data_IF_496104026370
#
_entry.id   IF_496104026370
#
_cell.length_a   1.000
_cell.length_b   1.000
_cell.length_c   1.000
_cell.angle_alpha   90.00
_cell.angle_beta   90.00
_cell.angle_gamma   90.00
#
_symmetry.space_group_name_H-M   'P 1'
#
loop_
_entity.id
_entity.type
_entity.pdbx_description
1 polymer ?
#
# COMPACT_ATOMS: atom_id res chain seq x y z
N UNK A 1 8.08 13.68 33.30
CA UNK A 1 8.35 13.21 31.46
C UNK A 1 8.69 13.88 30.93
N UNK A 2 9.22 14.18 30.26
CA UNK A 2 10.18 14.68 29.03
C UNK A 2 9.65 14.67 27.83
N UNK A 3 9.45 15.57 26.88
CA UNK A 3 9.47 15.15 25.42
C UNK A 3 10.58 14.07 24.45
N UNK A 4 11.70 14.15 25.07
CA UNK A 4 12.21 13.23 24.86
C UNK A 4 12.29 11.97 25.30
N UNK A 5 12.00 11.81 26.76
CA UNK A 5 11.28 10.51 27.81
C UNK A 5 9.87 9.58 26.63
N UNK A 6 9.41 10.78 26.16
CA UNK A 6 8.10 10.62 25.41
C UNK A 6 8.15 9.56 23.90
N UNK A 7 9.26 10.60 23.24
CA UNK A 7 9.63 10.47 21.80
C UNK A 7 10.47 8.85 22.24
N UNK A 8 11.21 8.57 23.39
CA UNK A 8 11.78 6.79 23.35
C UNK A 8 10.65 5.72 23.85
N UNK A 9 9.60 6.44 23.84
CA UNK A 9 8.56 5.44 23.90
C UNK A 9 8.23 5.04 22.67
N UNK A 10 7.93 6.00 21.71
CA UNK A 10 8.09 5.34 20.63
C UNK A 10 8.20 4.52 20.23
N UNK A 11 7.49 2.93 18.83
CA UNK A 11 8.18 2.36 18.23
C UNK A 11 8.78 2.73 17.01
N UNK A 12 10.22 2.47 16.93
CA UNK A 12 11.20 2.71 15.91
C UNK A 12 10.09 2.78 14.71
N UNK A 13 10.70 3.44 13.88
CA UNK A 13 10.12 3.47 12.05
C UNK A 13 11.36 4.08 11.23
N UNK A 14 11.85 2.97 10.27
CA UNK A 14 12.90 3.14 9.51
C UNK A 14 11.78 3.11 7.80
N UNK A 15 12.77 3.86 7.58
CA UNK A 15 12.13 3.70 5.75
C UNK A 15 13.08 3.56 4.74
N UNK A 16 12.57 3.07 4.21
CA UNK A 16 13.79 2.70 2.33
C UNK A 16 12.75 2.75 1.11
N UNK A 17 13.56 3.21 0.60
CA UNK A 17 12.82 3.60 -1.17
C UNK A 17 14.01 3.23 -2.39
N UNK A 18 13.07 2.26 -3.15
CA UNK A 18 14.47 2.24 -4.31
C UNK A 18 12.90 2.31 -5.60
N UNK A 19 13.38 2.19 -7.09
CA UNK A 19 12.53 1.89 -8.04
C UNK A 19 13.00 1.29 -8.78
N UNK A 20 12.00 0.42 -9.82
CA UNK A 20 12.16 -0.19 -10.89
C UNK A 20 12.19 0.98 -12.15
N UNK A 21 13.58 0.91 -12.52
CA UNK A 21 13.40 1.44 -13.98
C UNK A 21 13.05 0.86 -15.08
N UNK A 22 12.94 1.29 -16.49
CA UNK A 22 12.54 0.84 -18.16
C UNK A 22 10.90 0.44 -17.76
N UNK A 23 10.24 0.66 -16.93
CA UNK A 23 8.78 0.27 -16.70
C UNK A 23 8.09 1.31 -17.44
N UNK A 24 6.93 0.74 -18.20
CA UNK A 24 6.44 1.04 -18.94
C UNK A 24 5.33 2.15 -18.25
N UNK A 25 5.52 3.52 -18.44
CA UNK A 25 3.86 4.20 -18.02
C UNK A 25 2.54 3.76 -17.79
N UNK A 26 2.24 3.21 -19.36
CA UNK A 26 1.21 2.55 -18.70
C UNK A 26 0.74 1.57 -18.64
N UNK A 27 1.74 0.33 -18.00
CA UNK A 27 1.83 -0.68 -17.06
C UNK A 27 0.97 -0.02 -15.77
N UNK A 28 2.50 0.74 -15.19
CA UNK A 28 2.20 1.35 -13.97
C UNK A 28 0.97 1.92 -13.29
N UNK A 29 0.79 2.67 -14.49
CA UNK A 29 -0.87 3.46 -14.57
C UNK A 29 -1.76 2.12 -14.44
N UNK A 30 -2.14 1.56 -15.32
CA UNK A 30 -2.66 0.14 -15.75
C UNK A 30 -2.74 -0.48 -13.66
N UNK A 31 -1.46 -0.60 -13.60
CA UNK A 31 -1.66 -1.49 -11.98
C UNK A 31 -2.45 -0.80 -11.03
N UNK A 32 -2.16 0.58 -11.06
CA UNK A 32 -2.54 1.86 -9.93
C UNK A 32 -4.24 1.91 -9.90
N UNK A 33 -4.56 2.24 -11.55
CA UNK A 33 -6.10 1.93 -11.65
C UNK A 33 -6.70 1.31 -11.46
N UNK A 34 -6.35 -0.28 -11.65
CA UNK A 34 -7.01 -1.66 -11.55
C UNK A 34 -7.05 -1.85 -9.51
N UNK A 35 -5.83 -1.25 -8.69
CA UNK A 35 -6.00 -1.12 -7.49
C UNK A 35 -6.80 -0.09 -6.81
N UNK A 36 -7.30 1.16 -7.43
CA UNK A 36 -7.60 2.06 -6.95
C UNK A 36 -9.45 1.35 -7.22
N UNK A 37 -10.12 2.45 -5.96
CA UNK A 37 -11.31 2.49 -6.36
C UNK A 37 -12.31 3.10 -7.51
N UNK A 38 -13.10 2.00 -8.22
CA UNK A 38 -13.62 2.96 -9.66
C UNK A 38 -15.23 3.25 -9.06
N UNK A 39 -15.72 2.46 -8.33
CA UNK A 39 -17.40 2.86 -8.26
C UNK A 39 -17.21 4.00 -7.44
N UNK A 40 -16.26 4.53 -6.53
CA UNK A 40 -16.19 5.65 -5.95
C UNK A 40 -15.43 6.68 -6.27
N UNK A 41 -15.86 7.90 -6.53
CA UNK A 41 -15.21 9.19 -6.86
C UNK A 41 -14.32 9.75 -5.82
N UNK A 42 -13.43 10.51 -5.09
CA UNK A 42 -12.96 10.94 -4.51
C UNK A 42 -12.69 9.88 -2.91
N UNK A 43 -12.48 8.64 -3.46
CA UNK A 43 -11.61 7.74 -2.39
C UNK A 43 -10.45 8.30 -1.72
N UNK A 44 -10.04 8.35 -0.19
CA UNK A 44 -8.80 9.18 0.21
C UNK A 44 -8.25 7.76 1.21
N UNK A 45 -8.71 6.88 1.87
CA UNK A 45 -8.17 6.24 3.00
C UNK A 45 -9.60 5.49 2.95
N UNK A 46 -9.03 3.80 3.06
CA UNK A 46 -9.79 2.60 3.66
C UNK A 46 -8.92 2.07 4.87
N UNK A 47 -10.04 1.74 5.76
CA UNK A 47 -9.35 1.05 6.99
C UNK A 47 -10.14 -0.40 6.82
N UNK A 48 -9.65 -1.51 7.38
CA UNK A 48 -10.53 -2.61 7.49
C UNK A 48 -10.83 -3.20 8.92
N UNK A 49 -11.91 -3.23 9.16
CA UNK A 49 -12.51 -4.30 10.44
C UNK A 49 -13.35 -4.42 10.43
N UNK A 50 -13.27 -6.35 10.89
CA UNK A 50 -14.38 -6.50 11.52
C UNK A 50 -15.02 -7.28 9.94
N UNK A 51 -14.40 -7.13 8.83
CA UNK A 51 -14.80 -7.82 7.85
C UNK A 51 -15.71 -6.54 6.89
N UNK A 52 -15.25 -5.19 7.04
CA UNK A 52 -15.98 -4.15 6.77
C UNK A 52 -15.00 -3.18 6.42
N UNK A 53 -15.15 -2.23 5.37
CA UNK A 53 -14.20 -1.08 5.09
C UNK A 53 -15.00 0.06 5.93
N UNK A 54 -14.20 0.73 6.75
CA UNK A 54 -13.88 2.49 6.68
C UNK A 54 -13.81 3.63 5.84
N UNK A 55 -14.38 3.67 5.02
CA UNK A 55 -13.79 4.89 4.14
C UNK A 55 -13.74 5.91 4.21
N UNK A 56 -12.61 7.24 4.59
CA UNK A 56 -12.77 8.42 4.21
C UNK A 56 -12.15 8.90 2.70
N UNK A 57 -13.53 9.79 2.42
CA UNK A 57 -12.97 10.54 1.63
C UNK A 57 -12.57 11.99 1.45
N UNK A 58 -12.05 12.12 0.06
CA UNK A 58 -11.30 13.51 -0.03
C UNK A 58 -12.14 14.69 0.46
N UNK A 59 -13.86 14.27 0.47
CA UNK A 59 -14.65 15.57 1.44
C UNK A 59 -14.10 15.69 2.82
N UNK A 60 -13.73 14.93 3.65
CA UNK A 60 -13.78 14.52 4.55
C UNK A 60 -15.08 13.60 5.36
N UNK A 61 -15.92 13.19 4.89
CA UNK A 61 -16.70 11.82 4.95
C UNK A 61 -16.16 10.39 4.92
N UNK A 62 -16.96 10.07 6.18
CA UNK A 62 -16.45 8.74 6.32
C UNK A 62 -17.88 7.68 6.32
N UNK A 63 -18.04 6.47 5.15
CA UNK A 63 -18.95 5.70 5.49
C UNK A 63 -18.69 4.26 5.40
N UNK A 64 -19.38 3.45 6.01
CA UNK A 64 -18.80 1.79 5.80
C UNK A 64 -19.38 1.15 4.85
N UNK A 65 -18.64 0.03 4.59
CA UNK A 65 -18.67 -0.93 3.29
C UNK A 65 -19.17 -2.29 3.35
N UNK A 66 -20.09 -2.95 3.89
CA UNK A 66 -19.92 -4.55 4.24
C UNK A 66 -19.19 -5.37 3.19
N UNK A 67 -19.66 -6.64 3.42
CA UNK A 67 -19.24 -7.43 2.60
C UNK A 67 -19.75 -7.50 1.19
N UNK A 68 -18.77 -7.83 0.16
CA UNK A 68 -18.44 -7.67 -1.03
C UNK A 68 -18.22 -6.39 -1.68
N UNK A 69 -18.07 -5.20 -0.95
CA UNK A 69 -18.20 -4.14 -1.66
C UNK A 69 -16.72 -4.16 -2.59
N UNK A 70 -16.31 -3.11 -3.46
CA UNK A 70 -15.14 -2.89 -4.49
C UNK A 70 -13.72 -3.12 -3.67
N UNK A 71 -13.83 -2.50 -2.02
CA UNK A 71 -12.53 -2.00 -1.06
C UNK A 71 -12.42 -3.52 -0.63
N UNK A 72 -12.76 -4.67 -0.31
CA UNK A 72 -12.88 -5.52 0.12
C UNK A 72 -12.23 -6.62 -1.18
N UNK A 73 -12.91 -6.12 -2.29
CA UNK A 73 -12.15 -7.12 -3.73
C UNK A 73 -10.47 -6.73 -3.53
N UNK A 74 -10.62 -5.30 -3.67
CA UNK A 74 -8.81 -4.58 -3.96
C UNK A 74 -8.38 -5.39 -2.78
N UNK A 75 -8.56 -5.35 -1.94
CA UNK A 75 -7.57 -5.97 -0.75
C UNK A 75 -7.56 -7.13 -0.29
N UNK A 76 -8.28 -8.22 -1.06
CA UNK A 76 -8.16 -9.48 -0.89
C UNK A 76 -7.18 -9.94 -2.73
N UNK A 77 -7.12 -9.13 -3.56
CA UNK A 77 -6.82 -8.73 -4.93
C UNK A 77 -5.19 -8.63 -4.23
N UNK A 78 -4.79 -7.09 -3.49
CA UNK A 78 -3.36 -7.26 -2.88
C UNK A 78 -2.94 -8.56 -1.95
N UNK A 79 -4.03 -9.02 -1.26
CA UNK A 79 -3.50 -9.92 -0.06
C UNK A 79 -3.08 -10.84 -0.90
N UNK A 80 -3.29 -11.55 -2.49
CA UNK A 80 -2.70 -12.77 -3.25
C UNK A 80 -1.50 -12.21 -3.60
N UNK A 81 -0.72 -10.75 -3.15
CA UNK A 81 0.52 -10.50 -3.63
C UNK A 81 1.84 -10.43 -2.29
N UNK A 82 0.65 -9.37 -1.39
CA UNK A 82 1.08 -9.81 -0.33
C UNK A 82 1.16 -10.84 0.74
N UNK A 83 1.87 -11.96 0.67
CA UNK A 83 1.77 -12.91 0.90
C UNK A 83 2.63 -13.13 2.49
N UNK A 84 2.18 -14.26 3.36
CA UNK A 84 2.62 -14.83 4.46
C UNK A 84 4.13 -15.04 4.28
N UNK A 85 4.19 -16.22 3.39
CA UNK A 85 5.19 -16.25 3.32
C UNK A 85 6.69 -15.52 3.19
N UNK A 86 6.29 -14.42 2.48
CA UNK A 86 7.52 -13.10 2.43
C UNK A 86 6.91 -12.12 3.46
N UNK A 87 6.66 -12.25 4.67
CA UNK A 87 6.38 -11.56 6.17
C UNK A 87 5.29 -10.97 5.95
N UNK A 88 4.54 -10.68 5.12
CA UNK A 88 3.48 -9.52 4.94
C UNK A 88 2.16 -10.45 6.34
N UNK A 89 1.78 -8.86 7.09
CA UNK A 89 0.37 -9.59 7.73
C UNK A 89 -0.55 -8.71 7.22
N UNK A 90 -2.42 -9.27 7.90
CA UNK A 90 -3.37 -8.61 6.92
C UNK A 90 -3.13 -6.83 6.64
N UNK A 91 -3.80 -6.75 5.75
CA UNK A 91 -3.95 -5.27 5.33
C UNK A 91 -5.06 -4.47 6.56
N UNK A 92 -4.51 -3.58 7.18
CA UNK A 92 -5.82 -2.96 7.60
C UNK A 92 -6.10 -1.86 7.17
N UNK A 93 -5.37 -1.30 6.01
CA UNK A 93 -5.78 -0.23 5.60
C UNK A 93 -5.39 0.13 4.00
N UNK A 94 -5.76 0.90 3.12
CA UNK A 94 -5.02 1.76 1.88
C UNK A 94 -5.61 3.33 1.91
N UNK A 95 -4.57 4.00 1.86
CA UNK A 95 -4.56 5.21 1.33
C UNK A 95 -4.56 5.28 -0.32
N UNK A 96 -5.23 6.35 -0.89
CA UNK A 96 -4.76 6.39 -2.38
C UNK A 96 -4.34 7.90 -2.64
N UNK A 97 -3.71 8.55 -1.49
CA UNK A 97 -3.29 9.62 -2.40
C UNK A 97 -1.56 9.18 -2.87
N UNK A 98 -1.37 9.70 -3.93
CA UNK A 98 -0.13 10.13 -5.01
C UNK A 98 0.43 8.26 -4.44
N UNK A 99 -0.48 7.27 -5.53
CA UNK A 99 -0.56 5.88 -5.36
C UNK A 99 -1.10 5.32 -4.67
N UNK A 100 -1.04 3.86 -4.40
CA UNK A 100 -1.46 3.07 -3.53
C UNK A 100 -0.93 2.82 -2.12
N UNK A 101 -0.78 3.42 -1.00
CA UNK A 101 -0.54 3.10 0.36
C UNK A 101 -0.78 2.16 0.82
N UNK A 102 -0.09 1.09 1.37
CA UNK A 102 -0.70 -0.22 2.00
C UNK A 102 -0.07 -0.12 3.80
N UNK A 103 -0.99 -0.66 3.99
CA UNK A 103 -1.30 -0.55 5.51
C UNK A 103 -0.83 -2.20 6.08
N UNK A 104 -0.43 -2.81 6.99
CA UNK A 104 0.01 -3.91 7.84
C UNK A 104 -0.23 -4.12 8.76
N UNK A 105 -0.94 -4.88 9.76
CA UNK A 105 -1.14 -5.27 11.26
C UNK A 105 0.29 -5.14 11.70
N UNK A 106 1.45 -5.19 11.67
CA UNK A 106 2.57 -5.36 11.99
C UNK A 106 3.04 -3.82 12.18
N UNK A 107 2.37 -3.04 11.08
CA UNK A 107 3.17 -1.62 11.15
C UNK A 107 3.79 -1.42 10.33
N UNK A 108 3.78 -2.55 9.33
CA UNK A 108 4.74 -2.25 7.88
C UNK A 108 4.01 -1.26 6.75
N UNK A 109 4.53 -0.60 6.19
CA UNK A 109 3.61 0.17 4.94
C UNK A 109 4.76 -0.65 3.93
N UNK A 110 3.82 -0.66 2.28
CA UNK A 110 4.60 -0.58 1.35
C UNK A 110 3.44 0.66 0.23
N UNK A 111 4.42 1.34 -0.20
CA UNK A 111 3.79 2.15 -1.26
C UNK A 111 4.24 2.37 -2.23
N UNK A 112 2.94 1.75 -3.29
CA UNK A 112 3.28 1.82 -4.85
C UNK A 112 2.86 3.13 -5.64
N UNK A 113 4.11 3.29 -6.12
CA UNK A 113 3.87 4.49 -6.53
C UNK A 113 4.51 4.90 -8.06
N UNK A 114 3.66 4.61 -9.35
CA UNK A 114 3.85 5.20 -10.56
C UNK A 114 5.07 6.77 -10.70
N UNK A 115 5.72 6.68 -11.88
CA UNK A 115 6.46 8.19 -12.07
C UNK A 115 5.45 8.30 -12.96
N UNK A 116 5.43 9.95 -12.90
CA UNK A 116 4.73 10.72 -13.81
C UNK A 116 5.78 11.51 -14.83
N UNK A 117 6.70 10.89 -14.43
CA UNK A 117 7.86 11.65 -15.59
C UNK A 117 8.56 11.09 -15.96
N UNK A 118 8.70 9.96 -15.92
CA UNK A 118 9.61 8.95 -16.45
C UNK A 118 8.91 6.97 -16.27
N UNK A 119 9.50 6.60 -17.13
CA UNK A 119 9.17 5.03 -16.94
C UNK A 119 9.61 4.35 -15.89
N UNK A 120 9.35 4.77 -14.47
CA UNK A 120 9.84 3.85 -13.35
C UNK A 120 8.61 3.99 -12.35
N UNK A 121 8.67 2.77 -11.86
CA UNK A 121 7.61 2.51 -10.83
C UNK A 121 8.30 2.15 -9.01
N UNK A 122 8.04 3.33 -8.41
CA UNK A 122 8.70 3.24 -7.27
C UNK A 122 7.99 2.45 -5.99
N UNK A 123 8.77 1.67 -5.19
CA UNK A 123 8.23 1.40 -4.13
C UNK A 123 9.01 2.58 -2.78
N UNK A 124 8.04 2.19 -1.55
CA UNK A 124 8.63 3.33 -0.33
C UNK A 124 8.32 2.32 0.91
N UNK A 125 8.96 2.06 1.87
CA UNK A 125 8.61 0.86 2.68
C UNK A 125 8.76 1.42 3.98
N UNK A 126 8.38 1.40 5.21
CA UNK A 126 8.36 1.75 6.48
C UNK A 126 8.00 0.04 7.74
N UNK A 127 8.78 0.20 8.03
CA UNK A 127 9.14 -0.88 9.13
C UNK A 127 9.61 -0.62 10.49
N UNK A 128 9.69 -1.88 11.48
CA UNK A 128 10.59 -1.07 12.45
C UNK A 128 12.05 -1.68 12.72
N UNK A 129 12.51 -2.42 12.03
CA UNK A 129 13.49 -2.52 11.57
C UNK A 129 13.93 -1.55 10.17
N UNK A 130 15.54 -1.42 9.94
CA UNK A 130 16.17 -1.03 8.45
C UNK A 130 15.92 -2.32 7.52
N UNK A 131 16.14 -3.11 8.23
CA UNK A 131 16.23 -4.83 7.29
C UNK A 131 15.06 -5.24 6.63
N UNK A 132 14.14 -5.18 7.18
CA UNK A 132 12.42 -5.08 7.01
C UNK A 132 12.17 -4.45 5.82
N UNK A 133 12.10 -3.20 6.06
CA UNK A 133 12.31 -1.58 5.37
C UNK A 133 12.84 -2.29 3.94
N UNK A 134 13.76 -2.42 4.19
CA UNK A 134 14.96 -2.98 3.03
C UNK A 134 13.83 -4.17 2.19
N UNK A 135 13.75 -4.81 3.00
CA UNK A 135 13.38 -6.48 2.39
C UNK A 135 11.99 -6.01 1.65
N UNK A 136 11.02 -5.55 2.20
CA UNK A 136 9.48 -5.15 1.74
C UNK A 136 10.09 -4.35 -0.09
N UNK A 137 10.46 -3.38 -0.09
CA UNK A 137 11.29 -3.09 -0.80
C UNK A 137 11.91 -4.11 -2.03
N UNK A 138 12.70 -4.53 -2.23
CA UNK A 138 13.47 -5.86 -3.02
C UNK A 138 12.57 -6.65 -3.17
N UNK A 139 11.19 -7.30 -2.54
CA UNK A 139 10.48 -8.23 -2.93
C UNK A 139 9.36 -7.25 -3.23
N UNK A 140 8.79 -6.13 -3.56
CA UNK A 140 8.06 -5.28 -4.34
C UNK A 140 8.75 -5.28 -5.55
N UNK A 141 9.94 -4.78 -5.79
CA UNK A 141 10.50 -4.94 -6.86
C UNK A 141 10.76 -5.94 -7.92
N UNK A 142 11.12 -6.74 -7.14
CA UNK A 142 11.99 -7.98 -8.10
C UNK A 142 10.38 -9.22 -7.92
N UNK A 143 9.62 -9.19 -7.13
CA UNK A 143 8.71 -10.20 -7.29
C UNK A 143 7.37 -10.01 -7.20
N UNK A 144 6.38 -8.53 -6.52
CA UNK A 144 5.60 -8.01 -6.44
C UNK A 144 5.29 -7.25 -7.49
N UNK A 145 5.73 -6.49 -8.52
CA UNK A 145 5.31 -5.40 -9.16
C UNK A 145 5.67 -6.19 -10.41
N UNK A 146 6.82 -7.15 -10.99
CA UNK A 146 6.40 -7.89 -12.08
C UNK A 146 5.18 -8.76 -12.14
N UNK A 147 4.99 -9.57 -10.95
CA UNK A 147 3.61 -10.01 -10.78
C UNK A 147 2.71 -9.82 -10.91
N UNK A 148 2.09 -8.11 -10.94
CA UNK A 148 1.13 -7.45 -10.92
C UNK A 148 0.95 -6.61 -12.19
N UNK A 149 2.35 -6.69 -13.09
CA UNK A 149 2.41 -6.14 -14.23
C UNK A 149 2.04 -7.31 -15.38
N UNK A 150 1.80 -8.35 -14.70
CA UNK A 150 1.77 -10.01 -16.18
C UNK A 150 0.16 -9.73 -15.84
N UNK A 151 -0.46 -10.20 -14.18
CA UNK A 151 -2.58 -9.95 -14.32
C UNK A 151 -2.79 -8.84 -14.46
N UNK A 152 -2.41 -7.65 -14.63
CA UNK A 152 -2.88 -6.17 -14.69
C UNK A 152 -2.74 -5.61 -16.17
N UNK A 153 -1.82 -6.29 -17.14
CA UNK A 153 -1.42 -5.54 -17.91
C UNK A 153 -2.20 -6.89 -19.60
#
# INVERSE_FOLDING_TARGET
MTLFELIAQLPSRYTHADRKKDFPIERSRAIIETLSPSEHAGVKQVEFTDGQAVVTFTSGETREFGPGSEFLKIRDALSAFFTADDGFTAITGINYIDGVRIYFSNGDISHLRPSGNAPEFRNYAIANTPERARKIVEIGLRKIIPAMAEKFA
#
